data_IF_068566538153
#
_entry.id   IF_068566538153
#
_cell.length_a   1.000
_cell.length_b   1.000
_cell.length_c   1.000
_cell.angle_alpha   90.00
_cell.angle_beta   90.00
_cell.angle_gamma   90.00
#
_symmetry.space_group_name_H-M   'P 1'
#
loop_
_entity.id
_entity.type
_entity.pdbx_description
1 polymer ?
#
# COMPACT_ATOMS: atom_id res chain seq x y z
N UNK A 1 -13.71 -22.55 -1.57
CA UNK A 1 -12.79 -21.82 -1.00
C UNK A 1 -13.32 -20.60 -1.00
N UNK A 2 -13.61 -19.91 0.07
CA UNK A 2 -13.92 -18.48 0.42
C UNK A 2 -12.34 -18.10 0.20
N UNK A 3 -12.44 -16.91 -0.92
CA UNK A 3 -11.40 -16.09 -0.44
C UNK A 3 -11.24 -15.25 0.19
N UNK A 4 -10.38 -14.85 1.49
CA UNK A 4 -9.82 -13.74 2.64
C UNK A 4 -8.93 -12.91 1.40
N UNK A 5 -10.06 -11.39 0.97
CA UNK A 5 -9.23 -11.01 0.27
C UNK A 5 -9.40 -9.31 1.39
N UNK A 6 -8.20 -8.97 0.92
CA UNK A 6 -8.00 -7.87 1.58
C UNK A 6 -7.68 -6.70 0.79
N UNK A 7 -8.33 -6.10 0.80
CA UNK A 7 -7.57 -4.97 -0.34
C UNK A 7 -6.70 -3.48 0.33
N UNK A 8 -5.69 -3.57 0.30
CA UNK A 8 -4.78 -2.18 0.59
C UNK A 8 -4.89 -0.76 -0.12
N UNK A 9 -5.28 0.18 0.25
CA UNK A 9 -4.48 1.57 0.52
C UNK A 9 -5.17 2.72 0.37
N UNK A 10 -5.17 3.27 1.70
CA UNK A 10 -5.39 4.94 1.63
C UNK A 10 -4.72 4.91 2.91
N UNK A 11 -3.38 5.93 2.20
CA UNK A 11 -2.34 5.61 3.76
C UNK A 11 -1.77 4.59 4.37
N UNK A 12 -0.78 3.99 3.75
CA UNK A 12 0.21 3.14 4.25
C UNK A 12 0.67 3.19 5.73
N UNK A 13 -0.48 2.93 6.23
CA UNK A 13 0.06 3.35 8.06
C UNK A 13 0.61 1.92 8.76
N UNK A 14 2.00 2.67 8.87
CA UNK A 14 2.66 2.41 10.85
C UNK A 14 2.43 0.63 10.59
N UNK A 15 3.62 -0.09 10.31
CA UNK A 15 4.18 -1.68 10.77
C UNK A 15 5.10 -0.88 12.14
N UNK A 16 4.77 -0.61 13.06
CA UNK A 16 5.60 -0.14 14.23
C UNK A 16 5.37 -1.23 15.26
N UNK A 17 6.36 -1.62 15.95
CA UNK A 17 6.03 -2.69 16.76
C UNK A 17 6.54 -4.65 16.55
N UNK A 18 8.04 -4.13 16.83
CA UNK A 18 8.62 -5.26 17.76
C UNK A 18 9.41 -4.96 18.75
N UNK A 19 10.21 -3.59 18.16
CA UNK A 19 11.35 -2.88 19.02
C UNK A 19 10.61 -1.93 20.25
N UNK A 20 10.34 -1.68 21.19
CA UNK A 20 10.03 -0.64 21.73
C UNK A 20 10.67 0.83 21.76
N UNK A 21 9.93 2.10 20.92
CA UNK A 21 11.07 3.11 21.29
C UNK A 21 9.66 3.88 21.15
N UNK A 22 9.75 4.63 22.21
CA UNK A 22 9.15 5.61 23.03
C UNK A 22 8.87 7.15 22.25
N UNK A 23 8.37 7.50 21.67
CA UNK A 23 7.49 8.72 20.51
C UNK A 23 7.95 9.94 21.21
N UNK A 24 8.60 10.36 22.29
CA UNK A 24 9.01 11.88 22.89
C UNK A 24 10.24 12.08 23.06
N UNK A 25 11.50 11.61 22.53
CA UNK A 25 12.49 12.28 22.06
C UNK A 25 12.89 12.73 21.13
N UNK A 26 13.53 14.42 20.83
CA UNK A 26 14.04 15.01 20.32
C UNK A 26 14.78 14.30 19.40
N UNK A 27 14.73 15.53 17.60
CA UNK A 27 15.76 14.67 16.90
C UNK A 27 17.01 14.97 17.14
N UNK A 28 18.19 14.02 17.12
CA UNK A 28 20.08 14.44 17.37
C UNK A 28 20.19 15.27 16.36
N UNK A 29 21.05 16.59 16.62
CA UNK A 29 22.08 17.23 15.54
C UNK A 29 22.57 16.35 14.48
N UNK A 30 22.54 16.86 13.39
CA UNK A 30 23.44 16.20 11.98
C UNK A 30 25.05 16.00 12.65
N UNK A 31 25.71 14.99 12.96
CA UNK A 31 27.14 14.88 12.97
C UNK A 31 27.37 14.07 11.48
N UNK A 32 28.82 14.40 11.29
CA UNK A 32 29.31 14.15 10.00
C UNK A 32 30.38 13.03 9.95
N UNK A 33 31.04 12.54 9.25
CA UNK A 33 31.46 11.81 8.46
C UNK A 33 32.39 10.38 9.58
N UNK A 34 32.22 9.28 8.72
CA UNK A 34 33.02 8.54 8.41
C UNK A 34 32.39 7.41 7.26
N UNK A 35 33.76 7.20 6.68
CA UNK A 35 33.54 6.34 5.23
C UNK A 35 34.06 4.95 5.84
N UNK A 36 33.14 3.78 5.20
CA UNK A 36 33.66 2.33 5.15
C UNK A 36 32.76 1.70 3.88
N UNK A 37 33.27 1.28 3.56
CA UNK A 37 32.73 0.46 1.82
C UNK A 37 32.07 -0.29 2.22
N UNK A 38 30.75 -0.48 1.55
CA UNK A 38 30.20 -1.67 1.17
C UNK A 38 28.99 -1.18 0.17
N UNK A 39 29.43 -0.58 -1.16
CA UNK A 39 28.55 -0.67 -2.30
C UNK A 39 27.45 -1.77 -2.46
N UNK A 40 26.62 -1.91 -1.57
CA UNK A 40 25.44 -2.86 -2.06
C UNK A 40 24.63 -1.55 -2.62
N UNK A 41 24.52 -1.91 -3.86
CA UNK A 41 23.15 -0.64 -4.24
C UNK A 41 21.89 -0.81 -3.83
N UNK A 42 22.07 0.67 -3.30
CA UNK A 42 20.97 1.30 -2.34
C UNK A 42 19.49 0.88 -2.70
N UNK A 43 19.04 -0.30 -2.26
CA UNK A 43 17.94 -0.82 -2.61
C UNK A 43 16.31 0.13 -3.20
N UNK A 44 15.90 0.02 -3.77
CA UNK A 44 15.18 1.04 -4.06
C UNK A 44 13.57 0.44 -3.47
N UNK A 45 13.45 -0.54 -2.86
CA UNK A 45 12.30 -0.92 -2.16
C UNK A 45 13.03 -1.71 -0.23
N UNK A 46 12.20 -1.86 0.23
CA UNK A 46 12.49 -2.66 1.37
C UNK A 46 11.70 -3.97 1.38
N UNK A 47 11.99 -5.31 2.18
CA UNK A 47 11.56 -6.23 1.59
C UNK A 47 11.65 -7.17 3.18
N UNK A 48 10.05 -7.18 3.27
CA UNK A 48 10.15 -8.16 5.18
C UNK A 48 9.48 -9.27 4.85
N UNK A 49 9.85 -10.62 5.76
CA UNK A 49 9.06 -11.87 5.87
C UNK A 49 7.63 -11.39 6.40
N UNK A 50 6.82 -11.89 6.37
CA UNK A 50 5.68 -11.55 6.06
C UNK A 50 5.02 -12.93 7.50
N UNK A 51 4.16 -12.87 8.67
CA UNK A 51 3.69 -13.71 9.27
C UNK A 51 2.96 -14.65 8.98
N UNK A 52 2.95 -15.90 9.16
CA UNK A 52 1.89 -16.79 8.72
C UNK A 52 1.26 -17.91 9.72
N UNK A 53 0.56 -16.78 10.50
CA UNK A 53 -0.11 -16.99 11.99
C UNK A 53 -1.83 -16.87 11.10
N UNK A 54 -2.56 -17.88 11.36
CA UNK A 54 -3.54 -18.19 10.96
C UNK A 54 -4.67 -17.78 11.45
N UNK A 55 -4.32 -16.90 12.55
CA UNK A 55 -5.70 -15.91 13.38
C UNK A 55 -6.29 -15.26 12.32
N UNK A 56 -7.61 -14.91 12.38
CA UNK A 56 -8.36 -13.84 11.92
C UNK A 56 -7.79 -12.16 12.06
N UNK A 57 -8.01 -11.68 10.74
CA UNK A 57 -7.66 -10.54 11.00
C UNK A 57 -8.38 -9.44 12.03
N UNK A 58 -7.79 -8.30 12.55
CA UNK A 58 -8.72 -7.87 13.84
C UNK A 58 -8.61 -6.30 13.15
N UNK A 59 -9.69 -5.36 13.73
CA UNK A 59 -10.22 -4.47 12.68
C UNK A 59 -9.89 -3.31 14.84
N UNK A 60 -9.41 -2.73 14.41
CA UNK A 60 -9.09 -1.39 15.96
C UNK A 60 -9.86 0.03 15.16
N UNK A 61 -11.05 0.58 15.60
CA UNK A 61 -10.69 1.74 15.79
C UNK A 61 -10.72 2.97 16.65
N UNK A 62 -10.79 4.08 16.21
CA UNK A 62 -10.17 4.99 16.70
C UNK A 62 -10.05 6.44 16.47
N UNK A 63 -10.42 7.19 17.40
CA UNK A 63 -10.21 8.72 17.18
C UNK A 63 -9.42 9.72 17.86
N UNK A 64 -8.99 10.06 16.80
CA UNK A 64 -7.55 11.54 17.36
C UNK A 64 -8.36 12.67 17.14
N UNK A 65 -7.09 13.48 18.06
CA UNK A 65 -7.69 14.97 17.93
C UNK A 65 -6.52 15.57 17.54
N UNK A 66 -6.07 16.15 16.69
CA UNK A 66 -4.76 16.40 16.26
C UNK A 66 -4.78 17.37 16.81
N UNK A 67 -5.95 18.63 16.95
CA UNK A 67 -6.00 19.62 16.82
C UNK A 67 -6.90 20.41 17.76
N UNK A 68 -7.18 21.59 18.62
CA UNK A 68 -8.52 21.65 19.06
C UNK A 68 -9.79 21.78 18.53
N UNK A 69 -10.94 20.77 18.36
CA UNK A 69 -12.04 21.38 17.72
C UNK A 69 -11.88 20.26 16.33
N UNK A 70 -10.73 19.85 16.14
CA UNK A 70 -10.41 18.68 15.02
C UNK A 70 -10.26 17.05 15.19
N UNK A 71 -11.68 16.47 14.94
CA UNK A 71 -11.40 15.44 15.17
C UNK A 71 -11.10 14.35 13.97
N UNK A 72 -10.47 13.25 14.21
CA UNK A 72 -10.20 12.71 13.18
C UNK A 72 -10.38 10.65 13.12
N UNK A 73 -11.75 10.39 12.51
CA UNK A 73 -12.11 9.13 12.73
C UNK A 73 -11.06 7.78 11.69
N UNK A 74 -11.02 6.85 12.08
CA UNK A 74 -9.99 6.15 11.24
C UNK A 74 -10.19 4.30 12.25
N UNK A 75 -9.90 3.49 11.00
CA UNK A 75 -9.51 2.25 11.42
C UNK A 75 -8.19 1.46 10.79
N UNK A 76 -7.79 0.40 11.83
CA UNK A 76 -6.54 -0.06 11.74
C UNK A 76 -7.35 -1.37 11.53
N UNK A 77 -6.76 -2.19 10.34
CA UNK A 77 -6.63 -3.40 10.55
C UNK A 77 -5.16 -4.47 10.23
N UNK A 78 -5.39 -5.12 11.10
CA UNK A 78 -4.09 -6.27 11.56
C UNK A 78 -4.18 -7.71 10.73
N UNK A 79 -3.45 -8.03 9.91
CA UNK A 79 -3.54 -9.19 9.33
C UNK A 79 -2.20 -9.83 8.92
N UNK A 80 -2.38 -10.83 10.04
CA UNK A 80 -1.39 -11.79 10.60
C UNK A 80 -1.00 -13.03 9.67
N UNK A 81 -1.51 -13.30 8.23
CA UNK A 81 -1.40 -14.07 7.53
C UNK A 81 -1.25 -13.39 6.06
N UNK A 82 -1.02 -12.53 5.61
CA UNK A 82 -0.89 -11.57 4.88
C UNK A 82 -0.83 -12.40 3.24
N UNK A 83 0.01 -13.59 2.77
CA UNK A 83 -0.18 -14.68 1.52
C UNK A 83 -0.95 -14.96 1.22
N UNK A 84 -1.86 -15.59 2.53
CA UNK A 84 -3.14 -16.28 2.54
C UNK A 84 -4.24 -15.39 2.42
N UNK A 85 -3.93 -14.36 2.84
CA UNK A 85 -5.58 -14.07 3.28
C UNK A 85 -5.39 -12.06 2.93
N UNK A 86 -4.61 -11.93 2.04
CA UNK A 86 -4.88 -10.56 1.14
C UNK A 86 -4.33 -10.77 -0.11
N UNK A 87 -5.20 -10.09 -0.65
CA UNK A 87 -5.61 -9.96 -2.31
C UNK A 87 -5.89 -8.66 -2.89
N UNK A 88 -5.59 -8.30 -3.89
CA UNK A 88 -5.71 -7.58 -4.84
C UNK A 88 -6.34 -7.74 -5.75
N UNK A 89 -7.65 -7.19 -6.00
CA UNK A 89 -8.84 -7.06 -6.65
C UNK A 89 -9.18 -6.32 -7.74
N UNK A 90 -9.93 -6.84 -9.11
CA UNK A 90 -10.03 -6.07 -9.77
C UNK A 90 -11.64 -5.40 -9.61
N UNK A 91 -12.32 -4.06 -10.53
CA UNK A 91 -13.12 -3.65 -9.91
C UNK A 91 -14.31 -4.27 -10.67
N UNK A 92 -15.10 -4.86 -9.70
CA UNK A 92 -16.23 -6.05 -10.18
C UNK A 92 -16.08 -7.07 -10.45
N UNK A 93 -14.49 -7.61 -9.76
CA UNK A 93 -14.01 -9.51 -10.36
C UNK A 93 -12.92 -9.19 -11.80
N UNK A 94 -12.53 -10.01 -12.04
CA UNK A 94 -11.50 -10.41 -13.12
C UNK A 94 -11.96 -9.63 -14.37
N UNK A 95 -11.00 -8.89 -15.20
CA UNK A 95 -10.71 -8.22 -16.47
C UNK A 95 -11.54 -6.90 -16.01
N UNK A 96 -11.92 -6.64 -14.78
CA UNK A 96 -12.47 -5.30 -14.41
C UNK A 96 -11.37 -4.11 -14.99
N UNK A 97 -10.13 -4.62 -14.56
CA UNK A 97 -9.36 -3.07 -15.05
C UNK A 97 -9.43 -2.68 -16.49
N UNK A 98 -9.22 -4.27 -17.74
CA UNK A 98 -9.47 -4.12 -19.03
C UNK A 98 -10.73 -3.59 -19.30
N UNK A 99 -11.87 -3.79 -19.00
CA UNK A 99 -13.01 -3.26 -19.16
C UNK A 99 -13.13 -1.94 -18.31
N UNK A 100 -12.21 -0.78 -18.13
CA UNK A 100 -12.32 0.32 -16.93
C UNK A 100 -13.49 0.22 -16.24
N UNK A 101 -13.97 -0.75 -15.50
CA UNK A 101 -14.84 -0.63 -14.44
C UNK A 101 -14.86 0.18 -13.33
N UNK A 102 -15.70 1.08 -13.02
CA UNK A 102 -15.60 1.63 -12.20
C UNK A 102 -16.75 0.93 -10.93
N UNK A 103 -16.39 0.25 -10.15
CA UNK A 103 -17.31 -0.53 -9.15
C UNK A 103 -16.81 -0.38 -7.45
N UNK A 104 -17.80 0.34 -6.55
CA UNK A 104 -17.95 0.31 -5.22
C UNK A 104 -17.00 -1.09 -4.46
N UNK A 105 -16.00 -0.57 -3.39
CA UNK A 105 -15.28 -1.30 -3.27
C UNK A 105 -16.00 -2.36 -2.15
N UNK A 106 -17.01 -2.08 -1.45
CA UNK A 106 -18.01 -2.87 -0.93
C UNK A 106 -18.75 -3.91 -1.93
N UNK A 107 -19.14 -3.76 -3.34
CA UNK A 107 -19.94 -4.82 -4.11
C UNK A 107 -18.45 -5.81 -4.55
N UNK A 108 -17.44 -4.77 -4.74
CA UNK A 108 -16.16 -5.83 -5.15
C UNK A 108 -15.91 -7.06 -4.09
N UNK A 109 -16.00 -6.34 -3.06
CA UNK A 109 -15.66 -7.12 -1.55
C UNK A 109 -16.64 -8.29 -1.29
N UNK A 110 -17.90 -7.83 -1.88
CA UNK A 110 -19.08 -8.95 -1.18
C UNK A 110 -19.03 -10.46 -2.01
N UNK A 111 -18.53 -9.78 -3.60
CA UNK A 111 -18.23 -10.97 -4.46
C UNK A 111 -17.10 -11.77 -4.49
N UNK A 112 -15.82 -11.22 -3.80
CA UNK A 112 -14.68 -11.71 -3.25
C UNK A 112 -14.74 -12.72 -1.88
N UNK A 113 -16.17 -12.23 -1.50
CA UNK A 113 -16.10 -13.08 0.16
C UNK A 113 -14.54 -12.58 1.21
N UNK A 114 -14.85 -11.16 0.93
CA UNK A 114 -13.98 -10.36 1.75
C UNK A 114 -14.39 -10.24 3.38
N UNK A 115 -13.87 -10.31 4.41
CA UNK A 115 -13.98 -9.87 5.53
C UNK A 115 -13.82 -8.62 5.88
N UNK A 116 -12.39 -7.76 5.57
CA UNK A 116 -12.85 -6.64 5.03
C UNK A 116 -12.10 -5.97 3.89
N UNK A 117 -12.09 -4.70 3.59
CA UNK A 117 -11.89 -4.42 2.68
C UNK A 117 -11.64 -2.82 2.22
N UNK A 118 -10.99 -1.96 1.59
CA UNK A 118 -11.01 -0.50 1.47
C UNK A 118 -10.47 -0.65 -0.14
N UNK A 119 -10.52 0.73 -1.32
CA UNK A 119 -9.97 1.41 -2.53
C UNK A 119 -8.81 1.10 -2.32
N UNK A 120 -7.95 1.15 -2.97
CA UNK A 120 -6.74 0.42 -3.24
C UNK A 120 -6.34 1.64 -4.59
N UNK A 121 -5.42 1.13 -5.35
CA UNK A 121 -4.68 1.72 -6.50
C UNK A 121 -5.43 3.26 -7.25
N UNK A 122 -4.83 4.10 -7.65
CA UNK A 122 -5.22 5.17 -8.66
C UNK A 122 -6.12 4.51 -9.78
N UNK A 123 -7.16 5.76 -10.17
CA UNK A 123 -7.52 4.87 -11.20
C UNK A 123 -7.94 6.26 -12.41
N UNK A 124 -8.31 6.37 -13.31
CA UNK A 124 -8.80 7.73 -14.48
C UNK A 124 -9.82 7.79 -13.81
N UNK A 125 -10.43 9.05 -13.19
CA UNK A 125 -11.97 8.97 -12.77
C UNK A 125 -12.67 9.23 -14.10
N UNK A 126 -12.37 9.81 -15.50
CA UNK A 126 -13.30 9.99 -16.48
C UNK A 126 -13.25 8.61 -17.43
N UNK A 127 -12.50 7.90 -17.13
CA UNK A 127 -12.52 6.57 -18.01
C UNK A 127 -12.67 5.59 -17.21
N UNK A 128 -12.01 5.40 -16.20
CA UNK A 128 -12.53 4.32 -15.27
C UNK A 128 -11.11 3.38 -15.62
N UNK A 129 -10.38 3.89 -16.13
CA UNK A 129 -8.77 3.26 -16.53
C UNK A 129 -7.88 2.96 -15.00
N UNK A 130 -7.70 1.54 -14.64
CA UNK A 130 -6.67 1.51 -13.83
C UNK A 130 -5.21 1.64 -14.29
N UNK A 131 -4.52 2.53 -12.87
CA UNK A 131 -3.09 3.44 -13.32
C UNK A 131 -1.94 2.38 -12.02
N UNK A 132 -0.83 2.43 -12.61
CA UNK A 132 0.44 1.63 -12.01
C UNK A 132 0.30 0.32 -12.20
N UNK A 133 1.10 -0.26 -12.11
CA UNK A 133 1.72 -1.71 -11.61
C UNK A 133 0.26 -2.41 -11.07
N UNK A 134 -0.51 -3.29 -11.54
CA UNK A 134 -1.35 -4.48 -11.11
C UNK A 134 -1.15 -6.09 -10.61
N UNK A 135 -0.97 -6.74 -10.17
CA UNK A 135 -0.96 -7.78 -9.92
C UNK A 135 -1.80 -8.95 -8.88
N UNK A 136 -3.06 -9.29 -9.82
CA UNK A 136 -4.07 -9.56 -8.80
C UNK A 136 -3.74 -11.48 -8.67
N UNK A 137 -3.69 -11.83 -7.77
CA UNK A 137 -3.48 -13.28 -7.67
C UNK A 137 -2.48 -14.18 -8.55
N UNK A 138 -1.76 -13.25 -8.95
CA UNK A 138 -0.33 -13.66 -9.50
C UNK A 138 -0.51 -13.43 -10.87
N UNK A 139 -1.64 -12.95 -11.55
CA UNK A 139 -1.60 -12.71 -12.84
C UNK A 139 -1.27 -11.04 -12.89
N UNK A 140 -0.34 -10.88 -13.39
CA UNK A 140 -0.02 -9.36 -14.23
C UNK A 140 -1.29 -8.41 -14.93
N UNK A 141 -2.04 -7.48 -14.30
CA UNK A 141 -2.84 -7.20 -14.65
C UNK A 141 -2.64 -5.43 -15.74
N UNK A 142 -2.36 -5.12 -14.81
CA UNK A 142 -1.70 -3.75 -16.21
C UNK A 142 -0.05 -3.65 -15.33
N UNK A 143 0.33 -2.98 -16.49
CA UNK A 143 2.25 -2.38 -16.17
C UNK A 143 2.15 -1.24 -16.54
N UNK A 144 2.80 -0.27 -15.82
CA UNK A 144 2.65 1.39 -16.05
C UNK A 144 4.48 1.23 -15.71
N UNK A 145 4.94 2.74 -16.25
CA UNK A 145 6.48 2.90 -17.04
C UNK A 145 6.28 3.73 -15.86
N UNK A 146 5.46 4.35 -15.24
CA UNK A 146 5.13 5.15 -13.94
C UNK A 146 6.18 4.89 -12.78
N UNK A 147 6.74 5.40 -12.01
CA UNK A 147 7.76 4.98 -11.17
C UNK A 147 6.76 5.72 -9.52
N UNK A 148 5.78 5.23 -9.05
CA UNK A 148 5.20 5.56 -8.33
C UNK A 148 5.47 4.65 -7.31
N UNK A 149 5.78 4.78 -5.72
CA UNK A 149 5.71 3.97 -4.34
C UNK A 149 4.51 2.80 -4.73
N UNK A 150 5.02 1.09 -4.63
CA UNK A 150 4.31 0.14 -4.88
C UNK A 150 4.51 -0.39 -3.60
N UNK A 151 3.01 -1.60 -2.87
CA UNK A 151 3.29 -2.44 -2.26
C UNK A 151 2.85 -3.72 -3.09
N UNK A 152 3.37 -4.96 -2.68
CA UNK A 152 3.39 -5.98 -2.62
C UNK A 152 3.79 -7.44 -1.80
N UNK A 153 3.21 -8.67 -2.90
CA UNK A 153 3.77 -9.82 -1.93
C UNK A 153 4.65 -10.56 -3.02
N UNK A 154 5.36 -11.44 -2.38
CA UNK A 154 5.87 -12.49 -3.68
C UNK A 154 5.59 -13.89 -3.09
N UNK A 155 5.54 -14.20 -3.97
CA UNK A 155 5.24 -16.06 -3.62
C UNK A 155 6.09 -17.05 -2.43
N UNK A 156 6.52 -16.16 -1.85
CA UNK A 156 7.85 -16.80 -0.91
C UNK A 156 7.27 -16.28 0.53
N UNK A 157 5.93 -15.35 0.56
CA UNK A 157 5.22 -14.61 1.19
C UNK A 157 6.20 -13.17 1.94
N UNK A 158 7.44 -12.70 0.80
CA UNK A 158 7.96 -11.34 1.54
C UNK A 158 6.88 -10.17 1.24
N UNK A 159 7.13 -9.07 1.75
CA UNK A 159 5.93 -8.39 1.74
C UNK A 159 7.30 -6.72 1.19
N UNK A 160 6.97 -6.44 0.27
CA UNK A 160 7.55 -5.50 -0.79
C UNK A 160 7.24 -3.91 -0.33
N UNK A 161 8.00 -3.20 -0.36
CA UNK A 161 6.92 -2.13 0.04
C UNK A 161 8.49 -0.76 -0.70
N UNK A 162 8.29 0.24 -1.65
CA UNK A 162 8.82 1.24 -2.23
C UNK A 162 8.71 1.11 -3.88
N UNK A 163 9.97 1.54 -4.53
CA UNK A 163 10.11 1.44 -5.97
C UNK A 163 10.76 -0.03 -6.67
N UNK A 164 9.80 -0.54 -7.73
CA UNK A 164 10.50 -1.53 -8.05
C UNK A 164 10.73 -0.95 -9.70
N UNK A 165 11.84 -1.41 -10.21
CA UNK A 165 11.96 -1.42 -11.95
C UNK A 165 11.12 -2.69 -12.68
N UNK A 166 10.86 -2.84 -14.00
CA UNK A 166 10.41 -3.58 -14.68
C UNK A 166 11.23 -5.28 -14.33
N UNK A 167 12.27 -5.21 -14.20
CA UNK A 167 13.06 -6.07 -14.10
C UNK A 167 13.06 -7.10 -12.66
N UNK A 168 12.16 -6.22 -11.92
CA UNK A 168 11.87 -6.59 -10.25
C UNK A 168 10.37 -6.99 -11.19
N UNK A 169 9.52 -6.58 -11.53
CA UNK A 169 8.05 -6.65 -11.70
C UNK A 169 8.31 -8.45 -12.71
N UNK A 170 9.20 -8.44 -13.49
CA UNK A 170 9.49 -9.57 -14.05
C UNK A 170 10.20 -10.78 -13.42
N UNK A 171 10.77 -10.84 -12.34
CA UNK A 171 10.89 -11.83 -11.40
C UNK A 171 10.38 -12.93 -12.05
N UNK A 172 10.94 -14.07 -12.34
CA UNK A 172 9.87 -15.45 -12.68
C UNK A 172 10.47 -16.73 -11.46
N UNK A 173 11.54 -16.39 -10.37
CA UNK A 173 11.87 -17.10 -9.62
C UNK A 173 10.89 -16.78 -8.28
N UNK A 174 11.24 -15.59 -8.00
CA UNK A 174 9.83 -15.34 -6.71
C UNK A 174 8.72 -14.41 -7.19
N UNK A 175 7.85 -14.47 -8.00
CA UNK A 175 7.20 -13.57 -8.75
C UNK A 175 6.16 -13.11 -7.90
N UNK A 176 5.91 -11.72 -8.03
CA UNK A 176 4.63 -11.11 -6.69
C UNK A 176 3.12 -12.07 -7.32
N UNK A 177 2.87 -12.46 -6.05
CA UNK A 177 1.92 -12.86 -5.93
C UNK A 177 0.20 -11.86 -6.21
N UNK A 178 0.66 -10.47 -5.05
CA UNK A 178 0.07 -9.39 -5.24
C UNK A 178 0.45 -8.13 -5.22
N UNK A 179 0.46 -7.39 -6.10
CA UNK A 179 0.78 -5.84 -6.18
C UNK A 179 -0.06 -4.80 -6.49
N UNK A 180 -0.02 -3.70 -6.02
CA UNK A 180 -1.02 -2.39 -6.15
C UNK A 180 0.11 -1.20 -6.45
N UNK A 181 0.24 -0.25 -7.11
CA UNK A 181 0.58 0.92 -7.26
C UNK A 181 -0.38 1.55 -5.92
N UNK A 182 0.88 2.58 -5.28
CA UNK A 182 -0.10 3.89 -4.49
C UNK A 182 0.47 4.95 -5.09
N UNK A 183 0.62 6.44 -4.18
CA UNK A 183 1.57 7.57 -4.64
C UNK A 183 1.89 7.92 -3.42
N UNK A 184 3.33 8.41 -2.71
CA UNK A 184 3.94 8.57 -1.73
C UNK A 184 4.42 7.63 -0.83
N UNK A 185 5.47 6.83 -0.77
CA UNK A 185 5.81 5.84 0.25
C UNK A 185 5.99 7.08 1.47
N UNK A 186 5.51 6.58 2.73
CA UNK A 186 5.00 7.16 3.83
C UNK A 186 6.28 7.12 5.06
N UNK A 187 6.49 5.63 4.85
CA UNK A 187 7.47 5.34 6.26
C UNK A 187 8.65 4.19 5.12
N UNK A 188 9.71 4.51 5.23
CA UNK A 188 10.90 3.49 5.10
C UNK A 188 11.60 3.54 6.24
N UNK A 189 11.89 2.16 6.63
CA UNK A 189 12.36 1.59 8.18
C UNK A 189 12.18 2.36 9.41
N UNK A 190 10.59 2.61 9.37
CA UNK A 190 10.34 2.95 10.56
C UNK A 190 10.21 4.77 10.66
N UNK A 191 11.15 5.39 9.49
CA UNK A 191 11.53 7.09 9.45
C UNK A 191 10.60 7.66 8.44
N UNK A 192 9.81 8.49 8.70
CA UNK A 192 9.01 9.32 7.67
C UNK A 192 10.04 9.62 6.29
N UNK A 193 9.20 9.11 5.05
CA UNK A 193 9.74 9.08 3.68
C UNK A 193 9.12 9.93 2.59
N UNK A 194 8.64 10.98 2.97
CA UNK A 194 7.42 11.79 2.61
C UNK A 194 8.26 12.59 1.35
N UNK A 195 9.17 13.24 2.06
CA UNK A 195 10.13 14.44 1.29
C UNK A 195 10.98 13.90 0.11
N UNK A 196 11.49 12.33 0.59
CA UNK A 196 11.85 11.73 -0.50
C UNK A 196 11.13 11.45 -1.69
N UNK A 197 9.83 11.02 -0.84
CA UNK A 197 9.36 10.45 -2.15
C UNK A 197 8.55 11.00 -2.63
N UNK A 198 7.83 12.24 -2.79
CA UNK A 198 7.66 13.46 -3.24
C UNK A 198 8.71 14.27 -4.36
N UNK A 199 10.59 14.20 -4.20
CA UNK A 199 11.26 14.35 -5.38
C UNK A 199 11.26 13.06 -6.28
N UNK A 200 11.03 11.99 -5.77
CA UNK A 200 11.15 10.61 -6.37
C UNK A 200 9.86 10.82 -7.75
N UNK A 201 8.68 10.89 -6.87
CA UNK A 201 7.80 10.83 -7.75
C UNK A 201 7.24 12.04 -8.58
N UNK A 202 7.73 13.14 -8.13
CA UNK A 202 7.21 14.40 -8.97
C UNK A 202 7.93 14.39 -10.14
N UNK A 203 7.75 14.76 -11.57
CA UNK A 203 8.59 14.85 -12.65
C UNK A 203 9.26 16.29 -12.40
N UNK A 204 10.34 15.94 -12.95
CA UNK A 204 10.88 17.54 -13.29
C UNK A 204 10.84 18.22 -14.00
N UNK A 205 9.75 18.48 -15.13
CA UNK A 205 9.24 18.99 -15.64
C UNK A 205 7.36 19.43 -15.89
N UNK A 206 6.66 18.51 -14.78
CA UNK A 206 5.25 18.58 -14.27
C UNK A 206 5.50 20.34 -13.49
N UNK A 207 4.93 21.36 -13.86
CA UNK A 207 4.68 22.67 -13.09
C UNK A 207 2.96 21.75 -12.64
N UNK A 208 2.92 21.12 -11.27
CA UNK A 208 1.49 20.89 -11.09
C UNK A 208 2.03 20.64 -9.02
N UNK A 209 0.92 21.52 -9.08
CA UNK A 209 1.16 21.14 -7.20
C UNK A 209 0.59 19.80 -7.10
N UNK A 210 1.08 19.48 -6.21
CA UNK A 210 1.14 17.65 -5.71
C UNK A 210 -0.47 18.19 -4.84
N UNK A 211 -1.26 17.87 -4.87
CA UNK A 211 -2.43 17.80 -3.85
C UNK A 211 -2.37 16.54 -3.42
N UNK A 212 -2.41 15.83 -2.39
CA UNK A 212 -2.93 14.07 -1.61
C UNK A 212 -3.72 14.83 -1.58
N UNK A 213 -4.92 14.58 -2.29
CA UNK A 213 -6.38 14.12 -2.19
C UNK A 213 -6.91 12.85 -0.90
N UNK A 214 -6.88 12.91 0.33
CA UNK A 214 -7.41 11.71 0.71
C UNK A 214 -8.52 11.60 0.95
N UNK A 215 -9.61 11.86 -0.17
CA UNK A 215 -10.76 11.69 -0.21
C UNK A 215 -11.21 10.22 -0.10
N UNK A 216 -11.27 9.29 0.90
CA UNK A 216 -11.90 8.04 0.99
C UNK A 216 -12.96 8.10 2.05
N UNK A 217 -14.17 8.41 1.41
CA UNK A 217 -15.70 8.23 2.50
C UNK A 217 -15.96 6.71 2.52
N UNK A 218 -15.84 6.12 3.91
CA UNK A 218 -16.15 4.90 4.11
C UNK A 218 -17.34 5.19 4.82
N UNK A 219 -18.45 5.29 3.94
CA UNK A 219 -20.19 5.25 4.75
C UNK A 219 -20.36 3.58 5.19
N UNK A 220 -20.58 3.36 5.97
CA UNK A 220 -21.04 1.97 6.76
C UNK A 220 -22.01 2.81 7.35
N UNK A 221 -23.54 2.30 6.98
CA UNK A 221 -24.85 2.71 7.71
C UNK A 221 -25.32 1.44 8.31
N UNK A 222 -24.89 1.11 9.39
CA UNK A 222 -25.79 0.27 10.08
C UNK A 222 -27.01 0.89 10.58
N UNK A 223 -28.29 0.47 9.89
CA UNK A 223 -29.48 0.60 10.50
C UNK A 223 -29.58 -1.04 11.56
N UNK A 224 -30.44 -0.28 12.88
CA UNK A 224 -30.60 -1.00 13.84
C UNK A 224 -31.57 -2.14 13.53
#
# INVERSE_FOLDING_TARGET
>A
MAARCFTLVSLLCVCAWTYGLDLTRDAPPASSDSTDSTDQSRSTFESWPSSSDPSPASVHSFILQPSRGRYVYGRVALVQDPLRSLSVLEPGGAGGCERQRLVPAAHTALSGGCEVAVNAGFYNASSGACLGNVVSDGRLVTKSPVYNAQFGIRKDGRLVFGYLSEEDLQDQKNPFVQLVSGVVWLLRDGQVYINHSLQVESDENQSSTFHIDANTELKLTCRR
#
